data_IF_962053787786
#
_entry.id   IF_962053787786
#
_cell.length_a   1.000
_cell.length_b   1.000
_cell.length_c   1.000
_cell.angle_alpha   90.00
_cell.angle_beta   90.00
_cell.angle_gamma   90.00
#
_symmetry.space_group_name_H-M   'P 1'
#
loop_
_entity.id
_entity.type
_entity.pdbx_description
1 polymer ?
#
# COMPACT_ATOMS: atom_id res chain seq x y z
N UNK A 1 28.52 -0.81 8.32
CA UNK A 1 28.71 -0.50 9.75
C UNK A 1 30.45 -0.65 10.44
N UNK A 2 31.10 -1.76 9.96
CA UNK A 2 31.94 -2.41 10.04
C UNK A 2 33.25 -1.32 9.71
N UNK A 3 32.86 -0.75 8.28
CA UNK A 3 33.95 -0.26 7.65
C UNK A 3 34.26 1.66 8.47
N UNK A 4 32.99 2.06 9.12
CA UNK A 4 33.25 3.37 9.51
C UNK A 4 34.02 3.29 10.70
N UNK A 5 34.11 2.04 11.40
CA UNK A 5 34.66 1.93 12.75
C UNK A 5 36.13 2.25 12.14
N UNK A 6 36.61 1.46 11.32
CA UNK A 6 37.86 1.48 10.94
C UNK A 6 38.03 3.24 10.56
N UNK A 7 37.79 3.66 9.66
CA UNK A 7 37.48 5.04 9.35
C UNK A 7 37.81 6.40 10.42
N UNK A 8 37.36 6.19 11.74
CA UNK A 8 37.13 6.81 12.35
C UNK A 8 38.65 6.39 13.39
N UNK A 9 38.77 5.02 13.47
CA UNK A 9 40.48 4.85 14.27
C UNK A 9 41.34 5.67 13.56
N UNK A 10 41.53 5.53 11.92
CA UNK A 10 42.53 6.11 11.34
C UNK A 10 42.37 7.65 11.33
N UNK A 11 41.40 8.24 11.29
CA UNK A 11 41.11 9.45 11.35
C UNK A 11 41.79 10.31 12.86
N UNK A 12 41.57 9.62 13.76
CA UNK A 12 41.49 9.56 14.78
C UNK A 12 43.42 9.94 15.33
N UNK A 13 44.08 8.78 14.33
CA UNK A 13 45.52 8.89 14.55
C UNK A 13 46.18 9.23 13.66
N UNK A 14 45.64 10.24 12.96
CA UNK A 14 46.36 11.50 12.10
C UNK A 14 45.92 12.41 12.94
N UNK A 15 45.22 12.81 13.91
CA UNK A 15 44.92 14.14 14.53
C UNK A 15 45.82 14.66 15.90
N UNK A 16 46.08 13.50 15.98
CA UNK A 16 46.92 13.51 16.97
C UNK A 16 48.69 13.83 17.21
N UNK A 17 49.20 13.63 16.21
CA UNK A 17 50.57 14.16 15.60
C UNK A 17 50.86 15.02 14.60
N UNK A 18 50.49 15.69 14.46
CA UNK A 18 50.52 16.96 13.62
C UNK A 18 50.11 18.17 14.15
N UNK A 19 49.58 18.73 14.98
CA UNK A 19 48.68 19.73 15.21
C UNK A 19 49.66 20.98 15.65
N UNK A 20 51.38 21.13 15.25
CA UNK A 20 51.88 22.08 16.33
C UNK A 20 53.06 22.23 14.80
N UNK A 21 52.93 21.86 13.21
CA UNK A 21 54.51 22.11 12.66
C UNK A 21 53.45 22.43 11.24
N UNK A 22 51.63 22.49 11.15
CA UNK A 22 51.37 22.63 9.90
C UNK A 22 51.34 24.48 9.64
N UNK A 23 51.79 24.75 8.70
CA UNK A 23 51.23 26.17 8.47
C UNK A 23 49.79 26.67 8.32
N UNK A 24 49.57 27.58 9.06
CA UNK A 24 47.76 28.24 9.51
C UNK A 24 46.58 28.07 8.51
N UNK A 25 47.17 28.21 7.26
CA UNK A 25 46.41 28.12 5.83
C UNK A 25 46.21 26.71 5.25
N UNK A 26 46.46 25.82 5.89
CA UNK A 26 46.47 24.70 5.53
C UNK A 26 45.57 23.95 6.47
N UNK A 27 45.79 24.22 8.14
CA UNK A 27 44.80 24.08 8.88
C UNK A 27 43.21 24.46 8.67
N UNK A 28 42.82 26.22 8.26
CA UNK A 28 41.60 26.22 7.81
C UNK A 28 41.39 25.74 6.42
N UNK A 29 42.39 25.35 5.80
CA UNK A 29 41.53 24.39 4.53
C UNK A 29 41.03 23.04 5.01
N UNK A 30 41.45 22.84 5.69
CA UNK A 30 41.35 21.32 6.60
C UNK A 30 39.74 21.36 7.79
N UNK A 31 39.73 22.85 8.03
CA UNK A 31 38.59 22.74 9.08
C UNK A 31 37.83 22.95 8.26
N UNK A 32 37.71 24.12 6.73
CA UNK A 32 36.36 24.43 5.72
C UNK A 32 35.89 23.01 5.23
N UNK A 33 37.06 22.11 5.22
CA UNK A 33 36.74 21.04 4.06
C UNK A 33 35.93 19.94 4.92
N UNK A 34 36.45 19.63 6.28
CA UNK A 34 35.47 19.11 7.63
C UNK A 34 34.00 19.45 7.55
N UNK A 35 33.55 20.67 8.12
CA UNK A 35 32.78 21.61 8.09
C UNK A 35 31.41 21.28 6.66
N UNK A 36 31.98 21.59 5.57
CA UNK A 36 31.27 21.25 4.51
C UNK A 36 31.13 19.47 3.96
N UNK A 37 31.99 18.68 4.42
CA UNK A 37 31.79 17.09 4.15
C UNK A 37 30.35 16.71 5.71
N UNK A 38 30.57 17.49 6.51
CA UNK A 38 29.90 17.61 7.54
C UNK A 38 28.39 18.36 7.28
N UNK A 39 28.41 19.51 6.98
CA UNK A 39 26.69 19.80 6.53
C UNK A 39 26.23 18.79 5.17
N UNK A 40 27.22 18.00 4.06
CA UNK A 40 26.50 17.40 3.16
C UNK A 40 26.10 16.07 3.40
N UNK A 41 26.87 15.93 4.53
CA UNK A 41 26.11 14.22 5.38
C UNK A 41 24.99 14.74 6.24
N UNK A 42 24.85 15.56 6.32
CA UNK A 42 23.54 15.70 7.62
C UNK A 42 22.54 15.92 6.02
N UNK A 43 22.91 16.89 4.93
CA UNK A 43 21.67 17.07 4.13
C UNK A 43 21.54 15.67 3.82
N UNK A 44 22.40 15.24 3.63
CA UNK A 44 22.01 13.65 3.36
C UNK A 44 21.05 12.58 3.99
N UNK A 45 21.24 13.03 5.23
CA UNK A 45 20.21 12.29 6.11
C UNK A 45 19.14 12.83 6.19
N UNK A 46 19.33 14.12 6.18
CA UNK A 46 17.86 15.48 5.69
C UNK A 46 16.74 14.52 4.66
N UNK A 47 17.38 14.29 3.76
CA UNK A 47 17.14 13.85 2.47
C UNK A 47 16.90 12.50 2.26
N UNK A 48 17.34 11.59 2.61
CA UNK A 48 17.17 10.02 3.19
C UNK A 48 16.10 10.14 4.18
N UNK A 49 15.58 11.09 4.91
CA UNK A 49 14.86 10.57 6.06
C UNK A 49 13.50 10.70 5.48
N UNK A 50 13.70 12.41 4.51
CA UNK A 50 11.83 12.83 3.41
C UNK A 50 11.76 11.75 2.61
N UNK A 51 12.69 11.34 1.58
CA UNK A 51 12.48 9.97 0.73
C UNK A 51 11.63 8.63 1.35
N UNK A 52 12.05 8.18 2.95
CA UNK A 52 11.35 7.56 3.51
C UNK A 52 9.97 7.88 3.65
N UNK A 53 9.65 8.79 4.28
CA UNK A 53 8.48 9.37 4.75
C UNK A 53 7.76 9.39 3.62
N UNK A 54 8.12 9.61 2.16
CA UNK A 54 7.49 10.38 1.32
C UNK A 54 6.90 8.52 0.70
N UNK A 55 8.03 7.78 0.85
CA UNK A 55 7.93 6.18 0.36
C UNK A 55 6.57 5.25 1.38
N UNK A 56 6.46 5.77 2.79
CA UNK A 56 5.69 5.45 3.66
C UNK A 56 4.62 5.61 3.02
N UNK A 57 3.88 7.64 2.78
CA UNK A 57 2.81 7.76 2.46
C UNK A 57 2.43 7.27 0.61
N UNK A 58 3.53 7.05 0.08
CA UNK A 58 3.34 6.10 -1.05
C UNK A 58 3.13 4.88 -1.15
N UNK A 59 3.23 3.94 -0.29
CA UNK A 59 2.86 2.89 0.41
C UNK A 59 1.35 2.72 0.62
N UNK A 60 1.48 4.36 1.58
CA UNK A 60 -0.27 3.86 1.97
C UNK A 60 -1.07 4.64 1.38
N UNK A 61 -1.06 4.96 0.18
CA UNK A 61 -1.92 5.57 -1.09
C UNK A 61 -1.56 4.50 -1.70
N UNK A 62 -0.81 3.84 -2.05
CA UNK A 62 -1.05 2.46 -3.17
C UNK A 62 -2.28 1.28 -2.43
N UNK A 63 -1.84 1.46 -0.96
CA UNK A 63 -3.01 0.19 0.39
C UNK A 63 -4.30 0.91 -0.34
N UNK A 64 -4.58 2.14 0.06
CA UNK A 64 -5.78 2.39 -0.34
C UNK A 64 -6.54 2.18 -1.42
N UNK A 65 -6.02 2.64 -3.01
CA UNK A 65 -6.22 2.60 -3.88
C UNK A 65 -6.54 0.75 -3.88
N UNK A 66 -6.14 0.01 -3.45
CA UNK A 66 -5.82 -1.35 -3.65
C UNK A 66 -6.53 -2.00 -3.04
N UNK A 67 -6.81 -1.59 -1.78
CA UNK A 67 -8.42 -1.58 -0.97
C UNK A 67 -9.59 -1.08 -1.78
N UNK A 68 -9.30 -0.33 -2.30
CA UNK A 68 -10.86 0.32 -3.02
C UNK A 68 -11.49 -0.79 -4.59
N UNK A 69 -10.04 -0.56 -4.73
CA UNK A 69 -10.51 -1.87 -5.76
C UNK A 69 -10.83 -2.89 -5.26
N UNK A 70 -10.39 -3.78 -4.15
CA UNK A 70 -10.80 -5.10 -4.11
C UNK A 70 -12.27 -4.83 -3.45
N UNK A 71 -12.74 -3.90 -2.37
CA UNK A 71 -13.81 -3.50 -2.24
C UNK A 71 -15.06 -3.60 -3.60
N UNK A 72 -14.65 -2.56 -4.74
CA UNK A 72 -15.27 -3.01 -5.77
C UNK A 72 -15.23 -3.80 -6.24
N UNK A 73 -14.29 -4.82 -6.43
CA UNK A 73 -14.17 -5.99 -7.14
C UNK A 73 -15.28 -7.38 -6.08
N UNK A 74 -15.35 -6.79 -4.64
CA UNK A 74 -15.90 -7.70 -3.83
C UNK A 74 -17.37 -7.28 -3.75
N UNK A 75 -17.65 -6.22 -4.01
CA UNK A 75 -19.40 -5.77 -4.15
C UNK A 75 -19.94 -6.25 -5.61
N UNK A 76 -18.95 -6.01 -6.94
CA UNK A 76 -19.41 -6.80 -8.06
C UNK A 76 -19.35 -8.29 -7.94
N UNK A 77 -18.63 -8.83 -7.02
CA UNK A 77 -18.99 -10.64 -6.93
C UNK A 77 -20.34 -10.71 -5.55
N UNK A 78 -20.30 -9.85 -4.91
CA UNK A 78 -21.53 -10.21 -4.30
C UNK A 78 -23.08 -10.16 -4.72
N UNK A 79 -22.86 -9.05 -5.74
CA UNK A 79 -24.06 -8.59 -6.66
C UNK A 79 -24.39 -9.69 -7.69
N UNK A 80 -23.41 -9.96 -8.32
CA UNK A 80 -23.03 -11.03 -9.54
C UNK A 80 -23.66 -12.38 -8.68
N UNK A 81 -23.06 -13.30 -7.92
CA UNK A 81 -23.56 -14.17 -6.92
C UNK A 81 -24.32 -15.00 -6.90
N UNK A 82 -25.61 -14.17 -6.64
CA UNK A 82 -27.25 -14.39 -6.29
C UNK A 82 -27.69 -15.09 -7.94
N UNK A 83 -27.24 -14.20 -9.20
CA UNK A 83 -28.05 -13.85 -10.47
C UNK A 83 -27.31 -15.18 -10.89
N UNK A 84 -25.60 -15.93 -10.88
CA UNK A 84 -25.50 -16.81 -11.12
C UNK A 84 -25.94 -17.77 -10.62
N UNK A 85 -26.21 -18.22 -9.57
CA UNK A 85 -26.71 -19.07 -8.53
C UNK A 85 -27.72 -19.67 -9.36
N UNK A 86 -29.25 -18.42 -9.57
CA UNK A 86 -30.07 -18.75 -10.03
C UNK A 86 -30.17 -19.00 -11.44
N UNK A 87 -28.87 -18.26 -12.44
CA UNK A 87 -29.04 -19.02 -13.84
C UNK A 87 -28.25 -20.25 -13.81
N UNK A 88 -27.40 -20.66 -12.91
CA UNK A 88 -26.95 -22.12 -12.63
C UNK A 88 -28.25 -23.24 -12.43
N UNK A 89 -28.71 -22.89 -11.57
CA UNK A 89 -30.06 -23.67 -11.43
C UNK A 89 -30.93 -23.60 -11.95
N UNK A 90 -31.65 -22.84 -12.95
CA UNK A 90 -31.94 -23.38 -14.11
C UNK A 90 -31.68 -23.48 -15.32
N UNK A 91 -30.17 -23.28 -15.54
CA UNK A 91 -29.54 -23.91 -16.63
C UNK A 91 -28.70 -25.33 -16.99
N UNK A 92 -29.20 -25.95 -15.27
CA UNK A 92 -29.32 -27.91 -14.82
C UNK A 92 -30.67 -28.05 -15.52
N UNK A 93 -30.54 -29.34 -16.39
CA UNK A 93 -31.90 -29.71 -17.14
C UNK A 93 -32.10 -30.67 -15.96
N UNK A 94 -32.31 -29.66 -14.74
CA UNK A 94 -32.65 -30.70 -13.19
C UNK A 94 -34.73 -30.68 -13.65
N UNK A 95 -35.14 -31.52 -14.09
CA UNK A 95 -36.56 -31.87 -13.97
C UNK A 95 -37.31 -31.49 -12.27
N UNK A 96 -38.45 -30.86 -12.24
CA UNK A 96 -38.52 -31.01 -10.62
C UNK A 96 -38.12 -29.74 -10.25
N UNK A 97 -37.97 -28.77 -10.75
CA UNK A 97 -38.35 -27.27 -10.00
C UNK A 97 -39.55 -27.49 -9.94
N UNK A 98 -40.20 -26.73 -8.68
CA UNK A 98 -41.49 -26.49 -8.09
C UNK A 98 -42.23 -25.51 -8.89
N UNK A 99 -41.70 -24.68 -9.83
CA UNK A 99 -42.05 -23.21 -10.40
C UNK A 99 -42.42 -23.74 -12.24
N UNK A 100 -41.26 -24.95 -12.55
CA UNK A 100 -41.04 -25.07 -13.32
C UNK A 100 -43.05 -25.39 -14.75
N UNK A 101 -43.74 -25.79 -13.74
CA UNK A 101 -44.99 -26.24 -14.03
C UNK A 101 -46.28 -25.07 -14.17
N UNK A 102 -45.83 -24.02 -13.91
CA UNK A 102 -46.92 -22.99 -13.43
C UNK A 102 -46.41 -21.66 -14.57
N UNK A 103 -47.20 -20.95 -15.03
CA UNK A 103 -46.29 -19.57 -15.79
C UNK A 103 -46.30 -18.59 -15.35
N UNK A 104 -46.70 -18.49 -13.99
CA UNK A 104 -45.54 -17.81 -12.75
C UNK A 104 -44.36 -17.51 -12.15
N UNK A 105 -43.97 -18.90 -12.21
CA UNK A 105 -42.82 -19.55 -11.70
C UNK A 105 -41.36 -18.41 -12.04
N UNK A 106 -41.25 -18.23 -13.56
CA UNK A 106 -40.12 -17.48 -13.94
C UNK A 106 -40.47 -15.76 -13.48
N UNK A 107 -41.45 -15.43 -13.75
CA UNK A 107 -42.02 -14.11 -12.16
C UNK A 107 -40.94 -14.59 -11.42
N UNK A 108 -41.64 -14.89 -10.25
CA UNK A 108 -41.48 -15.51 -8.85
C UNK A 108 -39.92 -15.45 -8.92
N UNK A 109 -39.42 -16.19 -9.45
CA UNK A 109 -37.60 -16.55 -9.14
C UNK A 109 -37.02 -15.20 -9.76
N UNK A 110 -37.46 -14.89 -10.68
CA UNK A 110 -36.94 -13.37 -11.08
C UNK A 110 -36.75 -12.32 -9.82
N UNK A 111 -38.16 -12.12 -9.31
CA UNK A 111 -38.26 -11.30 -8.43
C UNK A 111 -37.52 -11.65 -7.12
N UNK A 112 -37.74 -12.83 -6.49
CA UNK A 112 -36.83 -13.32 -5.68
C UNK A 112 -35.33 -13.05 -5.84
N UNK A 113 -34.82 -13.01 -7.28
CA UNK A 113 -33.55 -13.03 -7.60
C UNK A 113 -33.42 -11.41 -6.98
N UNK A 114 -33.80 -10.39 -7.86
CA UNK A 114 -33.70 -9.05 -8.06
C UNK A 114 -33.51 -8.63 -6.55
N UNK A 115 -34.81 -9.55 -5.32
CA UNK A 115 -34.91 -8.93 -3.95
C UNK A 115 -33.71 -9.00 -3.32
N UNK A 116 -32.96 -10.63 -3.39
CA UNK A 116 -31.83 -11.07 -2.88
C UNK A 116 -30.68 -10.32 -3.17
N UNK A 117 -30.36 -9.65 -4.69
CA UNK A 117 -29.46 -8.69 -5.02
C UNK A 117 -29.33 -7.52 -4.78
N UNK A 118 -31.06 -7.01 -4.11
CA UNK A 118 -30.83 -5.40 -3.71
C UNK A 118 -30.49 -5.34 -2.55
N UNK A 119 -31.23 -6.64 -1.61
CA UNK A 119 -30.93 -6.91 -0.14
C UNK A 119 -29.60 -7.03 -0.31
N UNK A 120 -28.70 -7.57 -1.13
CA UNK A 120 -27.11 -7.89 -0.81
C UNK A 120 -26.68 -6.30 -1.45
N UNK A 121 -26.80 -5.95 -1.86
CA UNK A 121 -26.31 -4.46 -2.36
C UNK A 121 -26.40 -3.27 -1.62
N UNK A 122 -27.46 -3.43 -0.68
CA UNK A 122 -28.07 -2.54 0.99
C UNK A 122 -27.46 -3.02 1.67
N UNK A 123 -26.68 -4.11 2.05
CA UNK A 123 -26.15 -4.78 3.02
C UNK A 123 -24.29 -4.02 2.90
N UNK A 124 -24.26 -4.27 2.21
CA UNK A 124 -22.81 -3.86 0.98
C UNK A 124 -22.58 -2.16 1.40
N UNK A 125 -23.53 -1.88 0.62
CA UNK A 125 -23.54 -0.54 0.78
C UNK A 125 -23.87 0.12 2.46
N UNK A 126 -24.28 -0.39 3.18
CA UNK A 126 -24.57 -0.48 4.92
C UNK A 126 -22.84 -0.36 5.04
N UNK A 127 -22.60 -1.32 5.29
CA UNK A 127 -21.42 -1.96 5.56
C UNK A 127 -19.89 -1.12 5.47
N UNK A 128 -20.04 -0.65 4.03
CA UNK A 128 -19.15 0.59 3.48
C UNK A 128 -19.27 2.39 3.54
N UNK A 129 -20.64 2.48 4.70
CA UNK A 129 -20.63 3.81 5.63
C UNK A 129 -21.17 3.74 6.73
N UNK A 130 -19.83 2.33 7.48
CA UNK A 130 -19.17 2.42 9.21
C UNK A 130 -17.94 2.79 8.42
#
# INVERSE_FOLDING_TARGET
>A
HRQMATLTSLFRHLDHSHRNDLPDPVNDMAARLSHRAHTLYHDGEQLQARTRLLQDELMAKLTMQSNQLLYILSVMTAVLLPMTIISGLFGMNVGGLPLLDSPIGFWVVTAVSLLVACAVYLFVRRLGRV
#
